data_IF_929293035717
#
_entry.id   IF_929293035717
#
_cell.length_a   1.000
_cell.length_b   1.000
_cell.length_c   1.000
_cell.angle_alpha   90.00
_cell.angle_beta   90.00
_cell.angle_gamma   90.00
#
_symmetry.space_group_name_H-M   'P 1'
#
loop_
_entity.id
_entity.type
_entity.pdbx_description
1 polymer ?
#
# COMPACT_ATOMS: atom_id res chain seq x y z
N UNK A 1 16.36 -4.96 0.95
CA UNK A 1 16.15 -4.15 2.11
C UNK A 1 16.59 -2.50 2.69
N UNK A 2 18.17 -2.77 2.35
CA UNK A 2 18.80 -1.46 2.54
C UNK A 2 18.39 -0.28 1.55
N UNK A 3 17.98 -0.88 0.27
CA UNK A 3 17.54 0.49 -0.57
C UNK A 3 16.45 1.34 -0.45
N UNK A 4 15.51 0.77 0.32
CA UNK A 4 14.37 1.69 0.53
C UNK A 4 14.25 2.47 1.77
N UNK A 5 15.55 2.63 2.99
CA UNK A 5 15.02 3.45 3.94
C UNK A 5 14.46 2.73 5.29
N UNK A 6 14.15 2.19 4.99
CA UNK A 6 13.34 1.21 5.98
C UNK A 6 14.33 0.18 6.67
N UNK A 7 14.96 0.11 6.88
CA UNK A 7 15.77 -0.70 7.61
C UNK A 7 15.46 -1.49 8.71
N UNK A 8 14.70 -0.46 9.94
CA UNK A 8 14.36 -0.68 11.17
C UNK A 8 12.86 -0.90 10.86
N UNK A 9 12.23 -0.78 10.01
CA UNK A 9 10.47 -1.16 9.69
C UNK A 9 10.79 -2.80 9.54
N UNK A 10 9.75 -3.58 9.64
CA UNK A 10 9.30 -4.59 9.44
C UNK A 10 7.41 -5.23 9.17
N UNK A 11 7.06 -4.13 10.28
CA UNK A 11 5.58 -4.46 10.15
C UNK A 11 5.06 -3.23 9.35
N UNK A 12 4.55 -3.04 8.78
CA UNK A 12 3.56 -1.92 7.95
C UNK A 12 2.14 -2.22 8.40
N UNK A 13 1.36 -1.14 8.88
CA UNK A 13 -0.19 -1.18 9.14
C UNK A 13 -0.56 0.01 8.16
N UNK A 14 -2.02 -0.76 7.31
CA UNK A 14 -2.33 0.14 6.38
C UNK A 14 -3.33 0.04 6.47
N UNK A 15 -4.28 1.64 6.81
CA UNK A 15 -5.78 2.24 6.93
C UNK A 15 -6.52 2.59 5.65
N UNK A 16 -7.33 1.79 5.64
CA UNK A 16 -7.50 1.66 3.96
C UNK A 16 -7.52 0.94 3.09
N UNK A 17 -7.27 -0.60 3.28
CA UNK A 17 -6.33 -1.15 2.84
C UNK A 17 -6.89 -1.48 1.34
N UNK A 18 -7.99 -1.84 1.59
CA UNK A 18 -9.15 -2.43 0.01
C UNK A 18 -8.99 -1.20 -0.78
N UNK A 19 -8.70 0.11 -0.55
CA UNK A 19 -8.87 1.07 -1.43
C UNK A 19 -7.96 1.03 -2.87
N UNK A 20 -8.45 1.43 -3.94
CA UNK A 20 -8.23 0.77 -5.50
C UNK A 20 -6.27 1.29 -5.20
N UNK A 21 -5.75 2.13 -4.86
CA UNK A 21 -4.67 3.07 -4.47
C UNK A 21 -3.62 2.49 -3.81
N UNK A 22 -4.49 1.62 -2.54
CA UNK A 22 -3.88 1.27 -1.79
C UNK A 22 -3.64 -0.29 -1.39
N UNK A 23 -4.47 -1.12 -2.33
CA UNK A 23 -4.07 -2.42 -2.42
C UNK A 23 -2.94 -2.83 -3.29
N UNK A 24 -2.73 -1.98 -4.09
CA UNK A 24 -1.79 -2.48 -5.31
C UNK A 24 -0.04 -2.24 -4.53
N UNK A 25 -0.29 -0.98 -3.73
CA UNK A 25 1.25 -0.88 -2.66
C UNK A 25 1.08 -1.73 -1.36
N UNK A 26 -0.33 -2.44 -0.84
CA UNK A 26 0.00 -3.54 -0.06
C UNK A 26 0.25 -4.68 -0.66
N UNK A 27 0.03 -5.29 -1.72
CA UNK A 27 0.85 -6.04 -2.44
C UNK A 27 2.09 -5.89 -2.66
N UNK A 28 2.68 -5.23 -3.14
CA UNK A 28 4.08 -4.63 -3.14
C UNK A 28 4.52 -5.22 -2.10
N UNK A 29 4.56 -4.47 -0.76
CA UNK A 29 4.91 -4.59 0.47
C UNK A 29 5.32 -6.15 0.65
N UNK A 30 3.79 -6.40 0.97
CA UNK A 30 4.03 -7.93 1.25
C UNK A 30 4.59 -9.00 0.66
N UNK A 31 5.03 -8.69 -0.93
CA UNK A 31 6.03 -9.35 -1.88
C UNK A 31 7.52 -9.17 -1.73
N UNK A 32 7.52 -8.01 -1.33
CA UNK A 32 8.93 -7.84 -0.84
C UNK A 32 9.30 -8.03 0.29
N UNK A 33 8.63 -8.72 0.96
CA UNK A 33 8.87 -9.32 2.58
C UNK A 33 8.36 -8.81 3.62
N UNK A 34 8.12 -7.52 3.46
CA UNK A 34 7.53 -6.85 4.43
C UNK A 34 6.14 -7.85 5.68
N UNK A 35 5.91 -7.48 6.67
CA UNK A 35 4.24 -7.90 7.41
C UNK A 35 3.73 -7.04 7.47
N UNK A 36 2.51 -7.57 6.42
CA UNK A 36 1.28 -6.15 6.09
C UNK A 36 0.21 -6.69 7.03
N UNK A 37 -0.27 -5.61 7.48
CA UNK A 37 -1.64 -5.56 8.38
C UNK A 37 -2.55 -4.50 7.65
N UNK A 38 -3.80 -4.75 7.77
CA UNK A 38 -4.90 -3.38 7.58
C UNK A 38 -5.99 -3.61 8.13
N UNK A 39 -6.52 -2.69 8.03
CA UNK A 39 -8.18 -2.11 7.75
C UNK A 39 -8.81 -1.78 6.93
N UNK A 40 -9.63 -2.03 6.69
CA UNK A 40 -11.11 -1.70 6.00
C UNK A 40 -12.51 -1.94 6.62
N UNK A 41 -13.63 -1.13 5.77
CA UNK A 41 -14.86 -1.57 6.10
C UNK A 41 -15.59 -2.20 5.26
N UNK A 42 -14.85 -2.92 3.90
CA UNK A 42 -15.59 -3.69 3.37
C UNK A 42 -14.47 -4.55 2.84
N UNK A 43 -14.47 -6.31 2.81
CA UNK A 43 -13.74 -7.07 2.64
C UNK A 43 -13.77 -7.48 1.30
N UNK A 44 -13.12 -7.01 0.02
CA UNK A 44 -13.28 -7.40 -1.69
C UNK A 44 -12.71 -8.08 -1.81
N UNK A 45 -12.82 -8.93 -2.69
CA UNK A 45 -11.74 -9.92 -3.65
C UNK A 45 -10.38 -9.89 -3.50
N UNK A 46 -9.98 -8.51 -4.06
CA UNK A 46 -8.61 -8.12 -3.82
C UNK A 46 -8.42 -8.35 -2.31
N UNK A 47 -8.74 -7.53 -1.42
CA UNK A 47 -8.08 -8.09 0.02
C UNK A 47 -8.51 -9.38 0.45
N UNK A 48 -9.25 -9.95 0.08
CA UNK A 48 -9.36 -11.72 0.14
C UNK A 48 -7.87 -12.28 -0.18
N UNK A 49 -7.39 -11.62 -1.91
CA UNK A 49 -6.06 -12.29 -2.72
C UNK A 49 -4.72 -11.83 -1.70
N UNK A 50 -4.85 -10.45 -1.27
CA UNK A 50 -3.85 -10.02 -0.29
C UNK A 50 -3.46 -10.97 0.87
N UNK A 51 -5.25 -11.33 1.27
CA UNK A 51 -4.83 -12.01 2.52
C UNK A 51 -4.27 -13.17 2.11
N UNK A 52 -4.55 -13.67 1.19
CA UNK A 52 -4.00 -15.22 0.60
C UNK A 52 -3.19 -15.33 0.49
N UNK A 53 -1.60 -14.37 0.49
CA UNK A 53 -0.54 -13.97 0.30
C UNK A 53 0.26 -13.17 1.73
N UNK A 54 -0.52 -13.49 2.21
CA UNK A 54 -0.24 -14.03 4.59
C UNK A 54 -0.61 -12.57 4.87
N UNK A 55 -1.15 -11.25 4.17
CA UNK A 55 -1.05 -10.10 5.03
C UNK A 55 -2.60 -10.40 5.98
N UNK A 56 -2.91 -9.65 7.13
CA UNK A 56 -4.10 -9.63 7.96
C UNK A 56 -4.22 -8.80 7.87
N UNK A 57 -5.68 -8.46 7.38
CA UNK A 57 -6.81 -7.62 7.43
C UNK A 57 -7.76 -7.97 8.39
N UNK A 58 -8.24 -6.56 8.83
CA UNK A 58 -9.39 -6.82 9.85
C UNK A 58 -10.41 -6.18 9.18
N UNK A 59 -11.76 -6.57 9.07
CA UNK A 59 -13.03 -5.93 9.04
C UNK A 59 -13.44 -4.57 10.24
N UNK A 60 -13.47 -3.29 9.97
CA UNK A 60 -13.54 -2.22 10.26
C UNK A 60 -12.55 -1.68 11.38
N UNK A 61 -12.75 -0.28 11.91
CA UNK A 61 -11.61 -0.07 12.18
C UNK A 61 -11.77 0.29 13.72
N UNK A 62 -10.20 -0.44 14.21
CA UNK A 62 -9.98 -0.74 15.11
C UNK A 62 -8.55 -0.68 15.57
N UNK A 63 -7.95 -0.41 16.76
CA UNK A 63 -6.27 -0.32 17.49
C UNK A 63 -5.88 -1.98 17.41
N UNK A 64 -6.41 -2.82 17.01
CA UNK A 64 -5.69 -4.41 17.32
C UNK A 64 -4.95 -4.68 16.54
N UNK A 65 -4.62 -4.60 15.37
CA UNK A 65 -3.78 -4.69 14.37
C UNK A 65 -2.70 -3.98 14.39
N UNK A 66 -3.04 -2.64 14.73
CA UNK A 66 -2.02 -1.23 14.40
C UNK A 66 -0.64 -1.63 16.02
N UNK A 67 -1.35 -2.26 17.23
CA UNK A 67 -0.35 -2.14 17.92
C UNK A 67 1.26 -2.67 18.05
N UNK A 68 1.58 -3.47 17.11
CA UNK A 68 2.75 -4.11 16.42
C UNK A 68 3.63 -3.64 15.67
N UNK A 69 2.87 -2.15 14.58
CA UNK A 69 3.52 -1.91 13.83
C UNK A 69 4.39 -1.03 13.64
N UNK A 70 5.64 -0.77 13.02
CA UNK A 70 6.63 0.10 12.79
C UNK A 70 5.89 1.06 12.06
N UNK A 71 5.17 1.21 11.07
CA UNK A 71 4.99 2.50 10.42
C UNK A 71 3.55 2.30 10.29
N UNK A 72 2.88 3.03 10.03
CA UNK A 72 1.08 3.47 9.36
C UNK A 72 1.63 3.74 8.05
N UNK A 73 0.54 3.26 7.46
CA UNK A 73 -0.24 4.40 6.16
C UNK A 73 -1.55 4.14 5.75
N UNK A 74 -1.52 5.57 5.73
CA UNK A 74 -3.13 5.89 5.37
C UNK A 74 -3.13 6.57 3.97
N UNK A 75 -5.16 5.87 3.66
CA UNK A 75 -5.06 6.89 2.54
C UNK A 75 -6.14 8.15 2.77
N UNK A 76 -5.61 8.82 2.04
CA UNK A 76 -6.28 10.23 2.06
C UNK A 76 -7.87 10.52 2.36
N UNK A 77 -8.82 9.26 2.06
CA UNK A 77 -9.59 9.06 2.26
C UNK A 77 -10.25 8.77 4.02
N UNK A 78 -9.19 8.91 4.30
CA UNK A 78 -9.21 7.92 6.32
C UNK A 78 -9.46 9.36 7.05
N UNK A 79 -10.50 9.61 7.74
CA UNK A 79 -10.44 10.85 8.68
C UNK A 79 -9.96 11.12 9.83
N UNK A 80 -9.68 11.95 10.08
CA UNK A 80 -8.73 12.60 11.34
C UNK A 80 -9.11 11.93 12.54
N UNK A 81 -9.95 11.45 12.66
CA UNK A 81 -11.24 10.85 14.15
C UNK A 81 -11.10 9.62 13.71
N UNK A 82 -10.20 8.50 12.75
CA UNK A 82 -10.17 7.24 12.79
C UNK A 82 -9.34 7.11 14.48
N UNK A 83 -10.10 5.54 14.75
CA UNK A 83 -9.22 5.07 16.28
C UNK A 83 -7.94 4.75 16.02
N UNK A 84 -7.77 4.38 14.74
CA UNK A 84 -6.46 3.64 14.33
C UNK A 84 -5.34 4.48 13.98
N UNK A 85 -5.93 5.78 13.69
CA UNK A 85 -4.98 7.48 13.03
C UNK A 85 -4.46 7.82 14.88
N UNK A 86 -5.49 7.59 15.51
CA UNK A 86 -5.84 8.45 16.86
C UNK A 86 -4.56 7.89 17.73
N UNK A 87 -4.94 6.30 17.57
CA UNK A 87 -3.25 5.38 18.43
C UNK A 87 -2.32 5.41 17.85
N UNK A 88 -2.63 5.99 16.51
CA UNK A 88 -0.43 5.58 15.96
C UNK A 88 -0.08 6.98 16.28
N UNK A 89 -0.97 8.18 16.62
CA UNK A 89 -0.03 9.42 17.02
C UNK A 89 0.15 9.52 18.68
N UNK A 90 -0.80 8.86 19.71
CA UNK A 90 -0.80 8.33 20.91
C UNK A 90 0.69 7.36 21.31
N UNK A 91 0.62 6.44 20.32
CA UNK A 91 1.91 6.04 20.74
C UNK A 91 3.21 6.29 19.83
N UNK A 92 3.47 7.38 19.07
CA UNK A 92 4.16 7.99 18.61
C UNK A 92 4.51 7.08 17.29
N UNK A 93 4.23 6.06 16.64
CA UNK A 93 4.56 5.24 15.24
C UNK A 93 4.06 6.17 14.23
N UNK A 94 5.28 5.80 13.47
CA UNK A 94 5.60 6.96 12.49
C UNK A 94 4.52 6.80 11.46
N UNK A 95 3.60 7.77 10.57
CA UNK A 95 2.32 7.59 9.98
C UNK A 95 3.35 8.76 8.99
N UNK A 96 2.95 8.17 7.42
CA UNK A 96 3.15 8.42 6.20
C UNK A 96 1.90 8.51 4.95
N UNK A 97 1.37 9.26 3.99
CA UNK A 97 0.48 9.23 3.12
C UNK A 97 0.75 7.97 2.41
N UNK A 98 -0.24 7.62 1.72
CA UNK A 98 -0.10 6.28 0.62
C UNK A 98 0.79 6.81 -0.32
N UNK A 99 0.71 8.05 -0.88
CA UNK A 99 1.99 8.90 -1.86
C UNK A 99 3.59 8.45 -1.93
N UNK A 100 4.03 8.70 -0.38
CA UNK A 100 5.35 8.82 0.46
C UNK A 100 5.78 7.19 0.23
N UNK A 101 4.74 6.59 0.41
CA UNK A 101 5.07 4.84 0.23
C UNK A 101 5.50 4.69 -0.64
N UNK A 102 4.49 4.93 -1.96
CA UNK A 102 4.44 4.37 -3.69
C UNK A 102 5.26 4.80 -3.49
N UNK A 103 6.07 6.15 -3.72
CA UNK A 103 7.42 7.28 -4.03
C UNK A 103 8.41 6.30 -3.45
N UNK A 104 8.60 6.08 -1.78
CA UNK A 104 9.22 4.96 -1.78
C UNK A 104 9.87 3.55 -2.38
N UNK A 105 8.61 3.03 -2.81
CA UNK A 105 8.99 1.80 -3.25
C UNK A 105 9.10 2.02 -4.85
N UNK A 106 9.25 2.96 -5.73
CA UNK A 106 10.01 3.03 -6.74
C UNK A 106 11.16 3.40 -7.24
N UNK A 107 11.61 4.10 -5.51
CA UNK A 107 13.18 4.42 -5.69
C UNK A 107 13.97 3.44 -6.26
N UNK A 108 14.14 1.87 -5.89
CA UNK A 108 14.87 1.30 -6.28
C UNK A 108 14.83 0.84 -8.05
N UNK A 109 13.95 1.12 -8.79
CA UNK A 109 13.46 0.76 -10.27
C UNK A 109 13.84 1.67 -11.18
N UNK A 110 13.44 1.64 -12.33
CA UNK A 110 13.49 2.06 -13.45
C UNK A 110 12.13 2.53 -13.16
N UNK A 111 11.41 3.35 -12.61
CA UNK A 111 10.25 3.85 -12.68
C UNK A 111 9.81 4.92 -13.94
N UNK A 112 8.28 4.32 -14.37
CA UNK A 112 7.44 5.35 -15.42
C UNK A 112 6.27 6.01 -14.33
N UNK A 113 5.99 7.55 -14.44
CA UNK A 113 5.15 7.96 -13.56
C UNK A 113 3.83 8.13 -14.61
N UNK A 114 2.80 7.55 -15.09
CA UNK A 114 1.97 8.49 -15.71
C UNK A 114 0.90 9.11 -14.98
N UNK A 115 0.87 10.43 -15.20
CA UNK A 115 0.10 11.76 -14.39
C UNK A 115 -0.90 12.21 -15.65
N UNK A 116 -1.96 13.06 -14.60
CA UNK A 116 -3.02 13.75 -16.03
C UNK A 116 -4.10 13.57 -15.33
N UNK A 117 -5.40 14.58 -16.10
CA UNK A 117 -6.59 14.76 -15.04
C UNK A 117 -7.39 12.89 -15.90
N UNK A 118 -7.33 12.96 -17.10
CA UNK A 118 -7.69 12.06 -17.64
C UNK A 118 -6.57 10.69 -18.10
N UNK A 119 -7.09 9.32 -18.79
CA UNK A 119 -6.18 8.51 -19.57
C UNK A 119 -5.41 7.73 -18.57
N UNK A 120 -5.45 8.31 -17.52
CA UNK A 120 -4.13 7.65 -16.52
C UNK A 120 -4.19 6.17 -16.41
N UNK A 121 -5.17 5.45 -16.18
CA UNK A 121 -5.58 4.09 -15.47
C UNK A 121 -5.47 3.73 -17.05
N UNK A 122 -6.06 3.94 -18.09
CA UNK A 122 -5.84 3.00 -19.56
C UNK A 122 -4.33 3.04 -20.26
N UNK A 123 -3.47 4.70 -19.68
CA UNK A 123 -2.29 4.53 -20.36
C UNK A 123 -1.33 3.48 -19.53
N UNK A 124 -1.09 3.40 -18.43
CA UNK A 124 -0.42 2.86 -17.32
C UNK A 124 -0.52 1.52 -17.52
N UNK A 125 -2.28 0.72 -17.81
CA UNK A 125 -2.38 -0.84 -18.59
C UNK A 125 -1.89 -0.64 -20.04
N UNK A 126 -1.93 -0.05 -21.07
CA UNK A 126 -1.13 0.43 -22.15
C UNK A 126 0.38 -0.43 -21.75
N UNK A 127 0.82 0.57 -21.40
CA UNK A 127 2.49 0.44 -21.02
C UNK A 127 2.55 -1.02 -20.51
N UNK A 128 2.21 -1.58 -19.75
CA UNK A 128 2.26 -2.52 -18.55
C UNK A 128 2.01 -3.62 -20.01
N UNK A 129 1.11 -3.56 -20.62
CA UNK A 129 0.94 -4.62 -21.69
C UNK A 129 2.29 -4.89 -22.59
N UNK A 130 2.86 -3.91 -23.55
CA UNK A 130 3.42 -3.39 -24.31
C UNK A 130 4.85 -4.21 -23.22
N UNK A 131 5.57 -3.91 -22.30
CA UNK A 131 6.29 -4.48 -21.04
C UNK A 131 6.06 -5.81 -21.18
N UNK A 132 4.99 -6.23 -21.09
CA UNK A 132 4.74 -7.65 -20.82
C UNK A 132 4.83 -8.51 -21.89
N UNK A 133 4.45 -8.13 -23.13
CA UNK A 133 4.60 -8.53 -24.57
C UNK A 133 6.33 -8.56 -24.91
N UNK A 134 6.94 -7.61 -24.23
CA UNK A 134 8.39 -7.91 -24.48
C UNK A 134 9.42 -8.57 -23.66
N UNK A 135 8.69 -9.24 -22.88
CA UNK A 135 9.02 -10.27 -21.52
C UNK A 135 9.52 -9.52 -20.56
N UNK A 136 9.66 -7.84 -20.51
CA UNK A 136 9.95 -7.21 -19.64
C UNK A 136 9.86 -7.54 -17.88
N UNK A 137 9.10 -8.10 -18.07
CA UNK A 137 7.89 -8.35 -16.71
C UNK A 137 7.82 -7.49 -15.46
N UNK A 138 7.04 -6.20 -16.05
CA UNK A 138 6.71 -5.15 -15.07
C UNK A 138 6.26 -5.09 -13.94
N UNK A 139 6.27 -4.64 -12.88
CA UNK A 139 5.51 -4.13 -11.96
C UNK A 139 4.89 -3.14 -12.11
N UNK A 140 3.49 -2.97 -12.08
CA UNK A 140 2.74 -2.19 -12.21
C UNK A 140 1.65 -1.44 -11.18
N UNK A 141 1.47 -0.59 -10.69
CA UNK A 141 -0.06 0.30 -9.90
C UNK A 141 -0.57 0.40 -10.68
N UNK A 142 -2.28 0.03 -10.80
CA UNK A 142 -2.99 1.03 -11.21
C UNK A 142 -4.28 1.23 -9.99
N UNK A 143 -4.84 2.40 -10.43
CA UNK A 143 -6.24 2.94 -9.22
C UNK A 143 -5.11 4.49 -8.18
N UNK A 144 -4.94 5.09 -9.02
CA UNK A 144 -4.73 6.55 -8.31
C UNK A 144 -6.14 7.76 -8.44
#
# INVERSE_FOLDING_TARGET
>A
MTSLGFKKFKYIHMIGIGGSGMIGVATILQKIGFEVTGSDLVITDEVNDLMRLGAKVQLGHKPKLIKKADLVVASSAISKKNPELLFAKKFNITIIPRAEMLGTLMKPYRSIAVAGSHGKTSTTSIIASIFNAADLSPTYVIGG
#
